data_IF_726185752493
#
_entry.id   IF_726185752493
#
_cell.length_a   1.000
_cell.length_b   1.000
_cell.length_c   1.000
_cell.angle_alpha   90.00
_cell.angle_beta   90.00
_cell.angle_gamma   90.00
#
_symmetry.space_group_name_H-M   'P 1'
#
loop_
_entity.id
_entity.type
_entity.pdbx_description
1 polymer ?
#
# COMPACT_ATOMS: atom_id res chain seq x y z
N UNK A 1 18.40 -14.66 15.90
CA UNK A 1 17.49 -13.58 15.37
C UNK A 1 17.49 -13.15 14.72
N UNK A 2 16.78 -14.56 13.20
CA UNK A 2 17.17 -13.80 11.99
C UNK A 2 15.88 -13.09 11.55
N UNK A 3 16.84 -11.61 10.97
CA UNK A 3 16.11 -10.20 10.10
C UNK A 3 15.53 -10.72 9.22
N UNK A 4 14.60 -11.22 8.58
CA UNK A 4 14.12 -11.98 7.32
C UNK A 4 14.85 -10.79 6.42
N UNK A 5 15.16 -11.45 4.97
CA UNK A 5 15.76 -11.17 3.70
C UNK A 5 14.99 -10.10 2.81
N UNK A 6 13.44 -9.43 3.60
CA UNK A 6 12.13 -8.90 3.09
C UNK A 6 12.69 -7.59 2.29
N UNK A 7 13.28 -7.04 3.07
CA UNK A 7 14.33 -5.29 3.10
C UNK A 7 15.64 -5.30 2.68
N UNK A 8 15.59 -4.23 1.70
CA UNK A 8 16.87 -3.91 1.00
C UNK A 8 17.12 -2.75 1.84
N UNK A 9 18.51 -2.56 2.11
CA UNK A 9 18.96 -0.71 2.04
C UNK A 9 17.91 -0.29 3.23
N UNK A 10 18.85 -0.68 4.59
CA UNK A 10 18.28 -0.04 5.51
C UNK A 10 19.39 0.91 6.07
N UNK A 11 18.79 2.07 6.31
CA UNK A 11 19.53 3.53 6.37
C UNK A 11 19.37 4.02 7.63
N UNK A 12 19.23 4.52 9.24
CA UNK A 12 19.37 5.09 10.08
C UNK A 12 19.80 6.31 10.25
N UNK A 13 19.38 7.09 10.38
CA UNK A 13 19.71 9.05 10.63
C UNK A 13 19.26 9.54 11.71
N UNK A 14 20.19 10.38 12.46
CA UNK A 14 19.30 11.48 13.11
C UNK A 14 18.60 12.75 12.96
N UNK A 15 17.75 12.81 12.78
CA UNK A 15 16.67 14.42 12.71
C UNK A 15 16.88 15.53 13.40
N UNK A 16 17.07 16.68 12.78
CA UNK A 16 17.40 17.79 13.24
C UNK A 16 16.66 17.95 14.32
N UNK A 17 15.62 17.35 14.67
CA UNK A 17 14.40 17.68 15.81
C UNK A 17 14.40 16.36 16.77
N UNK A 18 15.25 16.16 17.06
CA UNK A 18 15.67 14.54 17.89
C UNK A 18 15.24 13.30 17.78
N UNK A 19 14.84 13.36 16.00
CA UNK A 19 13.26 12.54 14.90
C UNK A 19 14.69 11.17 14.94
N UNK A 20 14.36 10.18 14.30
CA UNK A 20 14.80 8.78 14.08
C UNK A 20 14.17 9.08 12.84
N UNK A 21 15.16 9.13 11.55
CA UNK A 21 14.59 8.86 10.25
C UNK A 21 15.29 8.15 10.21
N UNK A 22 14.27 6.92 9.16
CA UNK A 22 14.39 5.38 9.11
C UNK A 22 14.19 5.49 7.59
N UNK A 23 15.50 4.91 6.35
CA UNK A 23 15.13 4.89 4.81
C UNK A 23 15.15 3.41 4.90
N UNK A 24 14.40 2.81 4.44
CA UNK A 24 14.25 1.09 4.04
C UNK A 24 13.42 1.36 2.62
N UNK A 25 14.64 1.07 1.88
CA UNK A 25 14.03 1.14 0.03
C UNK A 25 13.98 2.54 -0.03
N UNK A 26 12.57 2.46 -0.71
CA UNK A 26 11.77 3.58 -1.09
C UNK A 26 10.91 4.37 -0.42
N UNK A 27 11.54 3.67 1.18
CA UNK A 27 10.46 4.24 2.24
C UNK A 27 10.78 5.05 3.23
N UNK A 28 10.24 6.21 3.59
CA UNK A 28 11.29 6.79 4.88
C UNK A 28 9.81 6.92 5.89
N UNK A 29 10.72 6.78 7.30
CA UNK A 29 9.95 6.89 8.48
C UNK A 29 10.37 8.16 9.08
N UNK A 30 9.62 8.60 9.36
CA UNK A 30 10.33 10.13 10.75
C UNK A 30 9.81 9.65 11.83
N UNK A 31 10.27 9.31 12.94
CA UNK A 31 9.89 8.84 14.07
C UNK A 31 10.29 9.76 14.96
N UNK A 32 8.89 10.68 15.67
CA UNK A 32 9.03 11.55 16.19
C UNK A 32 9.60 11.25 17.82
N UNK A 33 10.51 11.98 18.22
CA UNK A 33 10.64 11.85 20.11
C UNK A 33 9.91 11.60 20.90
N UNK A 34 8.49 11.95 20.27
CA UNK A 34 7.93 11.52 21.65
C UNK A 34 6.61 9.95 20.79
N UNK A 35 7.31 9.67 19.99
CA UNK A 35 6.85 7.83 19.75
C UNK A 35 6.82 6.91 21.17
N UNK A 36 6.13 6.10 21.62
CA UNK A 36 5.25 5.61 20.51
C UNK A 36 3.70 6.45 20.80
N UNK A 37 3.52 7.88 21.29
CA UNK A 37 2.75 8.11 21.99
C UNK A 37 1.99 9.00 20.56
N UNK A 38 2.92 9.47 19.30
CA UNK A 38 2.41 9.69 18.22
C UNK A 38 2.82 8.91 17.42
N UNK A 39 2.55 8.85 15.85
CA UNK A 39 2.52 8.09 14.89
C UNK A 39 3.73 8.65 13.68
N UNK A 40 4.87 7.79 13.55
CA UNK A 40 5.84 8.48 12.56
C UNK A 40 5.08 8.66 11.18
N UNK A 41 5.54 9.87 10.61
CA UNK A 41 5.18 10.32 9.28
C UNK A 41 5.75 9.54 8.69
N UNK A 42 4.97 8.97 7.09
CA UNK A 42 5.57 7.87 6.62
C UNK A 42 5.38 8.65 4.91
N UNK A 43 6.51 8.09 4.17
CA UNK A 43 6.96 8.96 2.62
C UNK A 43 7.19 7.30 1.75
N UNK A 44 6.74 7.34 0.96
CA UNK A 44 6.93 6.09 -0.39
C UNK A 44 6.77 7.31 -2.03
N UNK A 45 8.44 7.15 -1.79
CA UNK A 45 8.81 7.48 -3.46
C UNK A 45 8.71 8.71 -3.23
N UNK A 46 8.75 9.41 -1.75
CA UNK A 46 8.68 10.70 -1.28
C UNK A 46 7.44 11.34 -1.39
N UNK A 47 6.40 10.83 -1.42
CA UNK A 47 4.79 11.23 -0.97
C UNK A 47 4.54 10.62 -0.11
N UNK A 48 4.33 11.69 0.97
CA UNK A 48 3.23 11.55 2.06
C UNK A 48 2.18 10.49 1.59
N UNK A 49 2.64 9.59 3.06
CA UNK A 49 1.52 8.97 3.01
C UNK A 49 0.24 8.88 3.08
N UNK A 50 -0.68 9.65 2.96
CA UNK A 50 -1.83 10.21 3.00
C UNK A 50 -2.22 10.44 1.67
N UNK A 51 -1.46 11.07 1.11
CA UNK A 51 -1.71 11.43 -0.40
C UNK A 51 -1.07 10.12 -1.06
N UNK A 52 -0.11 9.19 -0.70
CA UNK A 52 0.26 8.10 -1.01
C UNK A 52 -1.30 7.26 -1.20
N UNK A 53 -2.20 7.10 -0.02
CA UNK A 53 -3.86 6.17 -0.12
C UNK A 53 -4.46 6.83 -0.95
N UNK A 54 -4.47 7.92 -1.18
CA UNK A 54 -5.55 8.75 -1.60
C UNK A 54 -5.80 8.10 -3.57
N UNK A 55 -6.82 7.53 -3.94
CA UNK A 55 -6.84 7.47 -5.13
C UNK A 55 -7.07 8.64 -6.03
N UNK A 56 -6.46 8.81 -7.19
CA UNK A 56 -6.76 9.87 -7.90
C UNK A 56 -7.97 10.03 -8.51
N UNK A 57 -9.02 9.40 -8.50
CA UNK A 57 -9.95 9.89 -9.52
C UNK A 57 -11.65 8.74 -8.82
N UNK A 58 -12.40 9.26 -8.69
CA UNK A 58 -14.09 8.74 -8.38
C UNK A 58 -14.03 7.12 -8.79
N UNK A 59 -13.80 6.93 -9.99
CA UNK A 59 -13.70 5.62 -10.86
C UNK A 59 -12.66 4.78 -10.02
N UNK A 60 -11.38 5.08 -9.94
CA UNK A 60 -10.14 4.65 -9.18
C UNK A 60 -10.54 4.43 -7.89
N UNK A 61 -11.49 5.12 -6.72
CA UNK A 61 -11.66 5.39 -5.71
C UNK A 61 -12.48 4.10 -5.52
N UNK A 62 -13.56 4.11 -6.25
CA UNK A 62 -14.97 2.92 -6.21
C UNK A 62 -14.21 1.97 -6.05
N UNK A 63 -13.45 1.68 -7.42
CA UNK A 63 -12.90 -0.08 -7.54
C UNK A 63 -11.98 -0.31 -6.21
N UNK A 64 -10.93 0.80 -5.87
CA UNK A 64 -10.35 0.59 -5.03
C UNK A 64 -11.25 0.11 -3.52
N UNK A 65 -11.95 0.72 -3.15
CA UNK A 65 -13.18 0.91 -1.82
C UNK A 65 -13.58 -0.63 -1.93
N UNK A 66 -13.65 -0.85 -3.38
CA UNK A 66 -14.98 -2.31 -3.20
C UNK A 66 -13.97 -3.28 -3.28
N UNK A 67 -12.63 -3.75 -3.61
CA UNK A 67 -11.68 -4.32 -3.40
C UNK A 67 -10.79 -4.34 -1.95
N UNK A 68 -10.53 -3.53 -1.55
CA UNK A 68 -10.45 -3.58 0.13
C UNK A 68 -11.65 -4.06 1.30
N UNK A 69 -12.81 -3.85 0.91
CA UNK A 69 -13.76 -4.17 1.49
C UNK A 69 -14.09 -5.54 1.19
N UNK A 70 -13.40 -6.63 0.39
CA UNK A 70 -13.41 -7.77 -0.21
C UNK A 70 -12.72 -8.43 0.78
N UNK A 71 -11.37 -7.74 0.80
CA UNK A 71 -10.17 -8.18 1.99
C UNK A 71 -10.13 -7.89 3.10
N UNK A 72 -11.27 -7.09 3.83
CA UNK A 72 -11.75 -7.37 5.15
C UNK A 72 -11.17 -5.67 5.86
N UNK A 73 -10.44 -5.30 4.53
CA UNK A 73 -9.48 -3.94 5.03
C UNK A 73 -10.47 -2.80 4.75
N UNK A 74 -10.34 -2.29 6.19
CA UNK A 74 -10.89 -0.23 5.85
C UNK A 74 -9.53 0.63 6.55
N UNK A 75 -8.59 0.74 5.05
CA UNK A 75 -7.61 0.76 5.44
C UNK A 75 -7.75 2.55 4.37
N UNK A 76 -8.68 2.71 3.75
CA UNK A 76 -9.30 4.15 3.53
C UNK A 76 -10.34 5.11 4.52
N UNK A 77 -10.37 4.42 5.22
CA UNK A 77 -11.23 4.89 6.40
C UNK A 77 -10.92 4.94 7.80
N UNK A 78 -9.39 4.56 7.52
CA UNK A 78 -8.92 4.33 9.13
C UNK A 78 -7.93 3.77 9.28
N UNK A 79 -6.65 4.24 8.39
CA UNK A 79 -5.39 4.35 7.98
C UNK A 79 -4.62 4.08 9.66
N UNK A 80 -3.70 3.01 10.13
CA UNK A 80 -2.82 3.36 11.42
C UNK A 80 -2.27 4.52 11.90
N UNK A 81 -1.80 4.80 10.79
CA UNK A 81 -0.92 5.91 10.83
C UNK A 81 -1.65 6.79 10.78
N UNK A 82 -2.60 7.57 10.88
CA UNK A 82 -3.73 8.60 11.23
C UNK A 82 -3.30 9.07 12.30
N UNK A 83 -3.58 10.32 13.13
CA UNK A 83 -3.17 10.73 14.38
C UNK A 83 -4.45 9.93 15.17
N UNK A 84 -5.64 9.79 14.54
CA UNK A 84 -6.99 9.41 15.40
C UNK A 84 -6.86 8.07 15.16
N UNK A 85 -6.04 7.33 14.64
CA UNK A 85 -6.32 5.56 14.71
C UNK A 85 -4.89 5.10 15.23
N UNK A 86 -4.36 6.14 15.80
CA UNK A 86 -2.93 5.52 16.19
C UNK A 86 -3.13 4.84 17.56
N UNK A 87 -2.17 3.96 17.86
CA UNK A 87 -2.24 3.19 19.04
C UNK A 87 -0.45 3.08 19.52
N UNK A 88 -0.49 3.71 20.33
CA UNK A 88 1.39 2.73 21.14
C UNK A 88 1.57 1.76 21.02
N UNK A 89 0.62 1.03 20.92
CA UNK A 89 0.88 -0.66 20.75
C UNK A 89 1.38 -0.92 19.05
N UNK A 90 0.88 -0.29 18.60
CA UNK A 90 1.46 -0.44 17.09
C UNK A 90 2.70 -0.30 17.00
N UNK A 91 3.58 -1.55 16.00
CA UNK A 91 4.91 -1.10 15.78
C UNK A 91 5.11 -1.15 14.19
N UNK A 92 6.15 -0.68 14.06
CA UNK A 92 6.47 -0.87 12.85
C UNK A 92 5.94 -1.68 11.65
N UNK A 93 6.01 -3.59 12.24
CA UNK A 93 5.72 -3.89 11.06
C UNK A 93 3.68 -3.36 10.90
N UNK A 94 3.18 -3.16 11.71
CA UNK A 94 2.11 -3.30 11.48
C UNK A 94 1.80 -2.03 10.01
N UNK A 95 2.15 -1.11 10.45
CA UNK A 95 2.99 -0.11 9.40
C UNK A 95 3.22 -0.57 7.99
N UNK A 96 4.26 -1.45 7.89
CA UNK A 96 4.51 -2.38 6.51
C UNK A 96 3.43 -3.25 6.45
N UNK A 97 2.66 -3.64 7.21
CA UNK A 97 1.91 -4.77 6.60
C UNK A 97 0.54 -4.10 6.13
N UNK A 98 0.22 -2.70 6.23
CA UNK A 98 -0.64 -1.56 5.86
C UNK A 98 -0.25 -1.22 4.76
N UNK A 99 1.40 -0.69 4.62
CA UNK A 99 1.71 -0.62 3.18
C UNK A 99 1.62 -1.59 2.14
N UNK A 100 1.50 -2.72 2.29
CA UNK A 100 1.62 -3.97 1.83
C UNK A 100 0.38 -3.97 1.13
N UNK A 101 -0.63 -4.04 1.84
CA UNK A 101 -1.98 -4.17 1.66
C UNK A 101 -2.45 -3.16 0.66
N UNK A 102 -2.03 -1.79 0.58
CA UNK A 102 -2.47 -0.44 -0.13
C UNK A 102 -1.79 -0.90 -1.42
N UNK A 103 -0.53 -1.40 -1.47
CA UNK A 103 0.21 -2.20 -2.78
C UNK A 103 -1.15 -2.88 -3.53
N UNK A 104 -0.89 -4.24 -2.72
CA UNK A 104 -1.99 -5.17 -3.87
C UNK A 104 -2.93 -3.99 -4.01
N UNK A 105 -3.92 -3.62 -3.32
CA UNK A 105 -5.20 -2.79 -3.61
C UNK A 105 -4.88 -2.29 -5.11
N UNK A 106 -4.01 -1.18 -4.92
CA UNK A 106 -3.09 -0.25 -6.31
C UNK A 106 -3.18 -1.35 -7.42
N UNK A 107 -2.59 -2.33 -7.03
CA UNK A 107 -2.44 -3.10 -8.09
C UNK A 107 -3.36 -3.79 -8.71
N UNK A 108 -4.36 -4.21 -7.99
CA UNK A 108 -5.77 -5.01 -8.59
C UNK A 108 -6.62 -3.73 -8.82
N UNK A 109 -6.69 -2.49 -8.58
CA UNK A 109 -7.06 -1.65 -9.09
C UNK A 109 -6.77 -0.96 -10.55
N UNK A 110 -5.50 -1.08 -10.77
CA UNK A 110 -4.69 -0.68 -11.99
C UNK A 110 -5.41 -2.42 -13.26
N UNK A 111 -5.02 -3.18 -12.45
CA UNK A 111 -5.78 -4.56 -13.56
C UNK A 111 -6.66 -4.31 -14.14
N UNK A 112 -7.70 -3.80 -13.50
CA UNK A 112 -9.25 -3.61 -13.37
C UNK A 112 -9.34 -2.68 -14.12
N UNK A 113 -8.30 -0.88 -14.19
CA UNK A 113 -8.63 -0.38 -15.19
C UNK A 113 -8.28 -1.06 -16.73
N UNK A 114 -6.80 -1.60 -16.52
CA UNK A 114 -6.41 -2.08 -17.95
C UNK A 114 -7.48 -2.85 -19.00
N UNK A 115 -7.97 -3.71 -17.84
CA UNK A 115 -9.06 -4.55 -18.86
C UNK A 115 -10.17 -4.15 -19.32
N UNK A 116 -10.61 -3.21 -18.39
CA UNK A 116 -11.96 -2.22 -18.66
C UNK A 116 -11.67 -1.59 -20.10
N UNK A 117 -10.98 -0.51 -19.90
CA UNK A 117 -9.93 -0.13 -21.23
C UNK A 117 -10.37 -0.61 -22.22
N UNK A 118 -9.60 -1.75 -22.15
CA UNK A 118 -9.15 -2.79 -23.23
C UNK A 118 -10.37 -3.34 -23.79
N UNK A 119 -10.93 -4.08 -22.97
CA UNK A 119 -12.34 -4.42 -23.08
C UNK A 119 -13.28 -4.15 -23.89
N UNK A 120 -13.41 -2.68 -23.46
CA UNK A 120 -14.53 -1.74 -23.94
C UNK A 120 -14.10 -1.46 -24.94
N UNK A 121 -12.17 -1.14 -25.64
CA UNK A 121 -11.79 -0.70 -26.84
C UNK A 121 -12.71 -1.77 -27.73
N UNK A 122 -12.01 -2.99 -27.41
CA UNK A 122 -12.23 -4.24 -28.44
C UNK A 122 -14.02 -5.09 -28.36
N UNK A 123 -14.76 -4.43 -27.68
CA UNK A 123 -15.77 -4.72 -27.61
C UNK A 123 -15.99 -6.54 -27.43
N UNK A 124 -14.73 -6.56 -26.11
CA UNK A 124 -14.89 -7.94 -25.97
C UNK A 124 -16.09 -8.89 -25.24
N UNK A 125 -16.10 -10.17 -25.49
CA UNK A 125 -17.45 -10.88 -24.92
C UNK A 125 -17.15 -11.15 -23.39
N UNK A 126 -17.78 -11.06 -22.37
CA UNK A 126 -17.80 -11.13 -20.60
C UNK A 126 -16.80 -12.22 -20.26
N UNK A 127 -17.08 -13.09 -21.04
CA UNK A 127 -16.13 -14.25 -20.55
C UNK A 127 -14.78 -14.04 -20.87
N UNK A 128 -14.30 -14.01 -22.09
CA UNK A 128 -13.00 -13.22 -22.55
C UNK A 128 -12.23 -12.20 -21.07
N UNK A 129 -13.25 -11.30 -20.62
CA UNK A 129 -13.13 -10.31 -19.60
C UNK A 129 -12.41 -10.82 -18.41
N UNK A 130 -13.48 -12.19 -17.99
CA UNK A 130 -13.04 -12.71 -16.93
C UNK A 130 -11.29 -13.36 -17.30
N UNK A 131 -11.42 -14.18 -18.02
CA UNK A 131 -10.32 -14.85 -18.62
C UNK A 131 -8.86 -14.58 -18.35
N UNK A 132 -8.83 -12.95 -19.09
CA UNK A 132 -7.58 -11.74 -19.12
C UNK A 132 -7.44 -11.81 -17.62
N UNK A 133 -8.61 -11.17 -16.65
CA UNK A 133 -8.70 -10.97 -15.39
C UNK A 133 -7.89 -12.07 -14.60
N UNK A 134 -8.50 -13.17 -14.45
CA UNK A 134 -7.84 -14.46 -13.83
C UNK A 134 -6.66 -14.91 -14.46
N UNK A 135 -6.05 -14.40 -15.81
CA UNK A 135 -5.12 -14.74 -16.32
C UNK A 135 -3.66 -13.11 -16.05
N UNK A 136 -4.09 -12.12 -16.12
CA UNK A 136 -3.61 -10.95 -15.25
C UNK A 136 -3.20 -11.31 -13.53
N UNK A 137 -4.42 -11.39 -12.69
CA UNK A 137 -4.32 -12.07 -11.67
C UNK A 137 -2.90 -13.45 -11.50
N UNK A 138 -3.30 -14.26 -11.93
CA UNK A 138 -2.56 -15.33 -11.91
C UNK A 138 -0.70 -15.18 -12.24
N UNK A 139 -0.83 -14.41 -13.29
CA UNK A 139 0.72 -14.59 -13.31
C UNK A 139 1.54 -13.47 -12.26
N UNK A 140 0.65 -12.74 -11.83
CA UNK A 140 0.87 -12.03 -10.63
C UNK A 140 1.36 -13.04 -8.73
N UNK A 141 0.05 -13.72 -8.99
CA UNK A 141 0.70 -14.87 -7.78
C UNK A 141 1.58 -15.74 -8.29
N UNK A 142 2.08 -16.25 -9.77
CA UNK A 142 3.47 -16.36 -10.06
C UNK A 142 4.75 -15.93 -9.75
N UNK A 143 4.49 -14.49 -9.96
CA UNK A 143 5.32 -13.77 -9.66
C UNK A 143 6.20 -13.67 -7.74
N UNK A 144 5.51 -13.74 -7.48
CA UNK A 144 5.60 -14.32 -5.53
C UNK A 144 5.59 -16.01 -5.40
N UNK A 145 6.31 -16.59 -6.08
CA UNK A 145 6.41 -17.78 -5.90
C UNK A 145 7.91 -18.55 -6.14
N UNK A 146 8.91 -17.27 -6.64
CA UNK A 146 10.12 -17.40 -7.57
C UNK A 146 11.14 -16.41 -6.41
#
# INVERSE_FOLDING_TARGET
MKLSNKYRNVMIERGEKNEIILNIDKRRLIIPSNYPHYPPQIFINDIPFEEYITPPSNTIKSISINFAKRMESNIFEKSITSFIHWKPSLSLSNIFDEIDQINKIKQYTKYMIAIHLTTEKFNFPIELKQEIFTFLLGLHLCTFLV
#
